data_IF_200248826971
#
_entry.id   IF_200248826971
#
_cell.length_a   1.000
_cell.length_b   1.000
_cell.length_c   1.000
_cell.angle_alpha   90.00
_cell.angle_beta   90.00
_cell.angle_gamma   90.00
#
_symmetry.space_group_name_H-M   'P 1'
#
loop_
_entity.id
_entity.type
_entity.pdbx_description
1 polymer ?
#
# COMPACT_ATOMS: atom_id res chain seq x y z
N UNK A 1 29.91 -14.19 1.22
CA UNK A 1 29.55 -15.25 -0.02
C UNK A 1 27.87 -14.47 -0.23
N UNK A 2 27.52 -14.45 -0.91
CA UNK A 2 26.38 -13.73 -1.70
C UNK A 2 25.58 -14.72 -2.06
N UNK A 3 24.18 -15.29 -1.73
CA UNK A 3 23.62 -16.45 -2.01
C UNK A 3 22.37 -15.49 -2.62
N UNK A 4 22.98 -15.43 -3.89
CA UNK A 4 21.87 -14.97 -4.69
C UNK A 4 20.85 -16.32 -5.08
N UNK A 5 19.87 -15.96 -4.60
CA UNK A 5 18.37 -17.07 -5.14
C UNK A 5 18.20 -16.28 -6.33
N UNK A 6 19.07 -17.78 -7.14
CA UNK A 6 18.80 -17.15 -8.68
C UNK A 6 17.04 -18.04 -8.57
N UNK A 7 16.75 -17.39 -9.70
CA UNK A 7 15.40 -18.13 -9.97
C UNK A 7 14.93 -19.22 -10.92
N UNK A 8 13.75 -20.05 -10.81
CA UNK A 8 13.58 -21.07 -11.46
C UNK A 8 14.22 -21.57 -12.44
N UNK A 9 15.54 -22.55 -12.07
CA UNK A 9 16.33 -22.96 -13.18
C UNK A 9 15.17 -23.76 -13.83
N UNK A 10 14.21 -23.76 -15.23
CA UNK A 10 14.00 -24.48 -15.62
C UNK A 10 14.74 -25.48 -16.46
N UNK A 11 14.87 -27.06 -16.23
CA UNK A 11 14.88 -27.81 -17.46
C UNK A 11 13.81 -28.73 -17.29
N UNK A 12 12.91 -28.54 -18.60
CA UNK A 12 11.97 -29.72 -18.79
C UNK A 12 10.84 -29.50 -18.03
N UNK A 13 10.17 -28.55 -17.97
CA UNK A 13 9.01 -28.17 -17.94
C UNK A 13 8.18 -27.29 -18.20
N UNK A 14 8.00 -27.13 -19.99
CA UNK A 14 8.28 -25.93 -20.77
C UNK A 14 6.51 -25.91 -21.64
N UNK A 15 5.32 -26.50 -20.62
CA UNK A 15 3.81 -26.27 -20.98
C UNK A 15 3.15 -25.36 -20.21
N UNK A 16 3.57 -25.75 -19.09
CA UNK A 16 2.70 -25.51 -17.69
C UNK A 16 3.22 -24.42 -16.42
N UNK A 17 3.97 -23.52 -16.83
CA UNK A 17 4.82 -22.52 -15.65
C UNK A 17 4.43 -21.17 -16.20
N UNK A 18 3.17 -20.83 -15.89
CA UNK A 18 2.67 -19.55 -15.59
C UNK A 18 2.64 -19.11 -14.67
N UNK A 19 2.81 -19.62 -13.83
CA UNK A 19 2.67 -18.43 -12.11
C UNK A 19 2.85 -17.53 -12.02
N UNK A 20 1.27 -16.51 -11.64
CA UNK A 20 1.42 -15.34 -11.00
C UNK A 20 2.47 -14.90 -10.15
N UNK A 21 2.62 -14.02 -9.81
CA UNK A 21 3.07 -13.84 -8.41
C UNK A 21 2.12 -13.59 -7.51
N UNK A 22 2.80 -13.72 -6.01
CA UNK A 22 2.05 -14.21 -4.68
C UNK A 22 1.72 -12.89 -4.33
N UNK A 23 0.59 -12.01 -4.12
CA UNK A 23 0.07 -10.96 -3.48
C UNK A 23 0.74 -10.55 -2.30
N UNK A 24 0.79 -11.98 -1.04
CA UNK A 24 1.69 -11.83 -0.11
C UNK A 24 2.68 -12.69 -0.19
N UNK A 25 3.78 -12.02 0.15
CA UNK A 25 5.00 -12.63 -0.04
C UNK A 25 6.15 -12.80 1.51
N UNK A 26 6.68 -13.35 2.20
CA UNK A 26 7.65 -12.66 3.25
C UNK A 26 8.74 -13.53 3.10
N UNK A 27 9.56 -12.25 2.58
CA UNK A 27 11.04 -12.88 2.15
C UNK A 27 11.96 -12.68 3.34
N UNK A 28 12.73 -13.65 3.62
CA UNK A 28 13.91 -13.39 5.02
C UNK A 28 15.42 -13.35 4.50
N UNK A 29 16.38 -12.62 4.41
CA UNK A 29 17.46 -12.39 4.09
C UNK A 29 18.30 -12.61 5.27
N UNK A 30 18.96 -14.00 4.76
CA UNK A 30 19.66 -14.53 5.93
C UNK A 30 21.16 -14.65 5.85
N UNK A 31 21.96 -13.94 6.74
CA UNK A 31 23.38 -14.18 7.08
C UNK A 31 24.28 -14.92 7.80
N UNK A 32 24.99 -15.88 6.79
CA UNK A 32 25.78 -17.23 7.53
C UNK A 32 27.17 -16.74 7.77
N UNK A 33 27.09 -17.08 9.16
CA UNK A 33 28.46 -17.16 10.03
C UNK A 33 29.08 -18.67 9.96
N UNK A 34 30.17 -18.76 9.65
CA UNK A 34 30.53 -20.11 9.54
C UNK A 34 32.09 -20.18 10.42
N UNK A 35 31.92 -20.95 11.22
CA UNK A 35 33.10 -21.02 12.22
C UNK A 35 33.64 -22.89 12.35
N UNK A 36 34.89 -23.08 12.85
CA UNK A 36 35.24 -23.99 13.16
C UNK A 36 35.20 -24.35 14.20
N UNK A 37 34.20 -25.74 14.03
CA UNK A 37 34.03 -26.51 15.71
C UNK A 37 35.48 -26.63 16.31
N UNK A 38 35.47 -26.22 17.29
CA UNK A 38 36.81 -26.59 18.05
C UNK A 38 36.91 -28.06 18.73
N UNK A 39 38.01 -29.27 18.61
CA UNK A 39 37.78 -30.59 19.14
C UNK A 39 37.48 -30.73 20.46
N UNK A 40 37.52 -29.41 21.48
CA UNK A 40 37.72 -29.76 22.78
C UNK A 40 36.50 -29.60 23.12
N UNK A 41 35.42 -28.59 22.21
CA UNK A 41 33.73 -28.24 22.22
C UNK A 41 32.75 -29.88 22.03
N UNK A 42 33.62 -30.08 20.84
CA UNK A 42 33.12 -31.73 20.41
C UNK A 42 33.29 -32.77 21.64
N UNK A 43 34.37 -33.00 22.29
CA UNK A 43 34.71 -33.95 23.02
C UNK A 43 33.86 -34.01 24.77
N UNK A 44 33.23 -32.33 25.16
CA UNK A 44 32.69 -31.96 25.99
C UNK A 44 31.31 -32.49 25.81
N UNK A 45 30.51 -31.93 24.58
CA UNK A 45 29.28 -32.16 24.05
C UNK A 45 29.06 -33.94 24.08
N UNK A 46 30.05 -34.56 23.59
CA UNK A 46 29.93 -36.13 24.07
C UNK A 46 30.00 -36.72 25.22
N UNK A 47 30.41 -36.42 25.74
CA UNK A 47 30.20 -37.04 27.32
C UNK A 47 29.28 -36.53 28.39
N UNK A 48 28.37 -35.28 27.76
CA UNK A 48 27.09 -34.51 28.72
C UNK A 48 26.35 -34.99 27.91
N UNK A 49 26.15 -35.43 26.23
CA UNK A 49 24.75 -35.74 25.97
C UNK A 49 24.47 -37.44 25.97
N UNK A 50 23.43 -37.69 26.81
CA UNK A 50 22.99 -38.73 27.04
C UNK A 50 22.23 -39.09 25.53
N UNK A 51 22.59 -38.92 24.81
CA UNK A 51 22.29 -39.54 23.14
C UNK A 51 23.05 -41.08 23.05
N UNK A 52 22.15 -41.85 23.67
CA UNK A 52 22.21 -43.30 23.00
C UNK A 52 22.94 -43.55 21.82
N UNK A 53 24.57 -43.47 22.13
CA UNK A 53 25.13 -44.22 21.29
C UNK A 53 25.74 -45.48 21.90
N UNK A 54 24.99 -46.19 22.96
CA UNK A 54 25.79 -47.15 23.31
C UNK A 54 25.68 -48.33 22.87
N UNK A 55 25.86 -48.72 21.46
CA UNK A 55 25.90 -49.96 20.74
C UNK A 55 27.13 -49.98 19.77
N UNK A 56 28.03 -49.18 20.07
CA UNK A 56 29.26 -49.59 18.77
C UNK A 56 30.34 -49.16 19.96
N UNK A 57 30.88 -49.93 20.48
CA UNK A 57 31.99 -50.36 21.13
C UNK A 57 32.78 -50.84 19.67
N UNK A 58 33.92 -49.87 19.15
CA UNK A 58 34.50 -50.31 18.45
C UNK A 58 34.59 -50.27 16.73
N UNK A 59 34.71 -48.85 16.63
CA UNK A 59 35.27 -48.50 15.19
C UNK A 59 35.57 -46.59 14.82
N UNK A 60 36.84 -46.34 14.82
CA UNK A 60 37.22 -45.04 14.25
C UNK A 60 36.41 -44.29 13.45
N UNK A 61 35.31 -44.33 13.74
CA UNK A 61 34.19 -43.21 13.11
C UNK A 61 34.69 -41.97 13.44
N UNK A 62 35.33 -40.98 12.77
CA UNK A 62 35.59 -39.69 12.84
C UNK A 62 34.28 -38.74 12.45
N UNK A 63 33.20 -38.77 13.50
CA UNK A 63 32.14 -37.99 13.38
C UNK A 63 32.40 -36.36 12.83
N UNK A 64 31.95 -36.24 11.99
CA UNK A 64 31.99 -34.24 11.69
C UNK A 64 30.57 -34.05 12.05
N UNK A 65 30.97 -33.33 13.18
CA UNK A 65 29.81 -32.84 13.98
C UNK A 65 29.86 -31.20 13.27
N UNK A 66 28.49 -30.72 13.08
CA UNK A 66 27.71 -29.48 12.61
C UNK A 66 27.27 -28.79 13.59
N UNK A 67 27.09 -28.18 14.21
CA UNK A 67 25.93 -26.91 15.07
C UNK A 67 25.52 -26.08 13.96
N UNK A 68 24.18 -26.14 13.96
CA UNK A 68 23.29 -25.28 13.27
C UNK A 68 22.57 -24.19 14.15
N UNK A 69 22.42 -23.00 14.05
CA UNK A 69 21.84 -21.50 15.02
C UNK A 69 21.09 -20.74 14.05
N UNK A 70 19.89 -21.25 14.03
CA UNK A 70 19.29 -19.73 13.67
C UNK A 70 18.32 -18.94 14.46
N UNK A 71 18.98 -17.69 14.63
CA UNK A 71 18.17 -16.14 15.02
C UNK A 71 17.67 -15.66 13.93
N UNK A 72 16.71 -14.68 14.82
CA UNK A 72 16.24 -13.68 14.29
C UNK A 72 17.36 -11.86 14.58
N UNK A 73 18.06 -11.58 13.51
CA UNK A 73 19.10 -10.59 13.62
C UNK A 73 18.13 -9.10 14.55
N UNK A 74 16.74 -9.01 14.18
CA UNK A 74 16.37 -8.03 14.73
C UNK A 74 14.78 -8.03 15.01
N UNK A 75 14.22 -7.95 16.09
CA UNK A 75 12.80 -8.59 16.27
C UNK A 75 11.61 -7.36 15.21
N UNK A 76 12.03 -6.71 14.55
CA UNK A 76 11.00 -5.90 13.76
C UNK A 76 11.16 -6.20 12.17
N UNK A 77 10.33 -6.30 11.90
CA UNK A 77 10.09 -6.93 10.39
C UNK A 77 9.25 -5.70 9.65
N UNK A 78 9.89 -5.30 8.35
CA UNK A 78 9.80 -4.34 7.54
C UNK A 78 8.34 -4.97 6.32
N UNK A 79 7.57 -4.56 6.96
CA UNK A 79 6.01 -4.42 6.15
C UNK A 79 5.95 -4.03 4.70
N UNK A 80 6.09 -3.89 3.48
CA UNK A 80 5.58 -3.15 2.19
C UNK A 80 4.72 -4.01 1.55
N UNK A 81 3.48 -3.02 1.36
CA UNK A 81 2.11 -3.18 0.97
C UNK A 81 2.00 -2.08 -0.20
N UNK A 82 1.43 -2.86 -1.60
CA UNK A 82 1.96 -1.87 -2.52
C UNK A 82 0.08 -1.76 -3.08
N UNK A 83 -0.04 -0.14 -1.89
CA UNK A 83 -1.82 0.38 -2.95
C UNK A 83 -1.89 0.86 -4.49
N UNK A 84 -2.82 0.93 -4.42
CA UNK A 84 -2.96 1.42 -6.30
C UNK A 84 -2.76 2.53 -5.57
N UNK A 85 -2.40 3.57 -6.51
CA UNK A 85 -1.14 4.67 -6.35
C UNK A 85 -2.18 6.49 -6.91
N UNK A 86 -3.20 5.73 -7.80
CA UNK A 86 -4.04 6.04 -7.94
C UNK A 86 -5.83 6.10 -8.57
N UNK A 87 -6.90 6.43 -7.26
CA UNK A 87 -8.00 5.78 -7.40
C UNK A 87 -9.21 6.51 -7.99
N UNK A 88 -10.05 5.86 -8.28
CA UNK A 88 -11.56 6.51 -8.63
C UNK A 88 -11.60 8.11 -7.69
N UNK A 89 -11.38 7.82 -6.67
CA UNK A 89 -10.70 9.42 -5.91
C UNK A 89 -10.33 9.85 -6.05
N UNK A 90 -9.12 9.83 -6.37
CA UNK A 90 -8.43 11.04 -6.92
C UNK A 90 -8.56 11.68 -8.38
N UNK A 91 -8.84 10.70 -9.28
CA UNK A 91 -10.03 11.34 -10.61
C UNK A 91 -10.92 12.23 -9.98
N UNK A 92 -11.94 11.62 -8.94
CA UNK A 92 -13.28 12.45 -8.53
C UNK A 92 -12.25 13.57 -8.12
N UNK A 93 -11.84 14.08 -7.34
CA UNK A 93 -11.18 15.18 -6.42
C UNK A 93 -10.52 16.06 -7.19
N UNK A 94 -9.78 15.69 -8.72
CA UNK A 94 -8.99 16.71 -9.50
C UNK A 94 -10.29 16.97 -10.51
N UNK A 95 -11.75 16.36 -10.66
CA UNK A 95 -12.34 16.80 -11.34
C UNK A 95 -13.41 17.50 -10.60
N UNK A 96 -13.62 17.08 -9.45
CA UNK A 96 -14.76 17.70 -8.79
C UNK A 96 -14.03 19.35 -8.58
N UNK A 97 -13.20 19.43 -8.06
CA UNK A 97 -12.29 20.83 -7.65
C UNK A 97 -12.64 21.93 -8.98
N UNK A 98 -12.67 21.51 -9.93
CA UNK A 98 -12.67 22.16 -11.43
C UNK A 98 -13.92 22.32 -11.52
N UNK A 99 -14.47 21.69 -11.69
CA UNK A 99 -15.83 21.74 -11.64
C UNK A 99 -16.70 22.57 -10.64
N UNK A 100 -16.83 22.33 -9.60
CA UNK A 100 -16.98 22.95 -8.08
C UNK A 100 -16.86 24.48 -8.70
N UNK A 101 -15.33 24.98 -8.87
CA UNK A 101 -15.01 26.41 -9.15
C UNK A 101 -15.90 27.15 -10.27
N UNK A 102 -15.93 26.18 -11.28
CA UNK A 102 -16.61 26.93 -12.55
C UNK A 102 -18.38 26.76 -12.31
N UNK A 103 -18.86 25.84 -11.44
CA UNK A 103 -20.17 26.05 -10.97
C UNK A 103 -20.50 27.10 -9.32
N UNK A 104 -18.99 27.18 -9.09
CA UNK A 104 -19.46 28.30 -7.94
C UNK A 104 -19.47 30.23 -8.30
N UNK A 105 -18.47 29.98 -9.37
CA UNK A 105 -18.42 31.60 -10.44
C UNK A 105 -19.96 31.44 -10.85
N UNK A 106 -20.44 30.51 -11.33
CA UNK A 106 -21.62 30.83 -12.42
C UNK A 106 -23.19 31.02 -11.58
N UNK A 107 -22.98 30.18 -10.33
CA UNK A 107 -23.79 30.44 -8.77
C UNK A 107 -24.06 31.48 -8.62
N UNK A 108 -23.03 32.54 -7.98
CA UNK A 108 -22.82 33.65 -7.99
C UNK A 108 -23.07 34.86 -8.89
N UNK A 109 -22.93 34.39 -10.03
CA UNK A 109 -23.25 35.57 -11.12
C UNK A 109 -25.23 35.24 -11.40
N UNK A 110 -25.70 33.86 -10.65
CA UNK A 110 -27.25 33.54 -10.81
C UNK A 110 -27.63 33.82 -9.79
N UNK A 111 -27.38 34.31 -8.67
CA UNK A 111 -27.66 34.82 -7.43
C UNK A 111 -28.03 36.45 -7.68
N UNK A 112 -26.70 37.22 -8.35
CA UNK A 112 -26.99 38.68 -9.04
C UNK A 112 -27.90 38.94 -9.81
N UNK A 113 -28.08 37.80 -10.71
CA UNK A 113 -29.27 38.31 -11.82
C UNK A 113 -30.57 38.28 -10.42
N UNK A 114 -30.65 37.62 -9.95
CA UNK A 114 -32.19 37.15 -9.10
C UNK A 114 -31.95 38.63 -8.30
N UNK A 115 -31.01 38.55 -7.46
CA UNK A 115 -30.97 40.19 -6.92
C UNK A 115 -31.02 40.92 -7.67
N UNK A 116 -30.82 41.58 -8.42
CA UNK A 116 -31.16 42.58 -9.36
C UNK A 116 -32.84 43.02 -10.09
N UNK A 117 -33.26 41.87 -10.48
CA UNK A 117 -34.02 41.22 -11.11
C UNK A 117 -35.58 41.05 -9.82
N UNK A 118 -35.57 40.79 -8.81
CA UNK A 118 -36.04 40.69 -7.48
C UNK A 118 -36.19 42.13 -7.23
N UNK A 119 -34.87 42.97 -7.08
CA UNK A 119 -35.07 44.58 -6.67
C UNK A 119 -36.04 45.09 -7.20
N UNK A 120 -35.95 45.11 -9.08
CA UNK A 120 -36.28 46.35 -9.74
C UNK A 120 -37.92 45.87 -10.17
N UNK A 121 -37.93 44.35 -9.49
CA UNK A 121 -39.71 44.22 -9.12
C UNK A 121 -40.28 44.91 -8.19
N UNK A 122 -40.18 44.75 -7.06
CA UNK A 122 -40.05 44.97 -5.64
C UNK A 122 -40.29 46.91 -5.99
N UNK A 123 -39.60 47.98 -6.76
CA UNK A 123 -39.36 48.96 -6.94
C UNK A 123 -40.85 49.26 -7.13
N UNK A 124 -40.67 48.47 -8.37
CA UNK A 124 -42.40 48.49 -9.47
C UNK A 124 -43.84 48.23 -8.73
N UNK A 125 -43.63 47.17 -7.65
CA UNK A 125 -44.73 46.95 -7.00
C UNK A 125 -45.04 47.88 -6.12
N UNK A 126 -44.31 48.75 -5.92
CA UNK A 126 -43.67 49.79 -4.54
C UNK A 126 -44.50 51.16 -5.35
N UNK A 127 -44.64 51.00 -6.66
CA UNK A 127 -44.85 52.41 -7.17
C UNK A 127 -46.83 52.15 -7.99
N UNK A 128 -46.74 51.07 -8.51
CA UNK A 128 -47.54 50.67 -8.33
C UNK A 128 -48.91 50.72 -7.35
N UNK A 129 -48.89 50.58 -6.16
CA UNK A 129 -49.60 50.78 -4.44
C UNK A 129 -49.76 52.29 -4.82
N UNK A 130 -49.70 53.08 -6.18
CA UNK A 130 -49.65 54.60 -5.67
C UNK A 130 -50.57 55.32 -7.05
N UNK A 131 -50.35 54.59 -7.73
CA UNK A 131 -51.44 54.88 -9.19
C UNK A 131 -52.58 53.81 -9.22
N UNK A 132 -53.79 54.18 -8.79
CA UNK A 132 -54.76 53.52 -9.80
C UNK A 132 -54.73 54.99 -11.19
N UNK A 133 -54.09 54.56 -11.94
CA UNK A 133 -54.65 55.28 -13.27
C UNK A 133 -53.41 54.92 -14.32
N UNK A 134 -53.45 54.62 -15.72
CA UNK A 134 -52.56 54.74 -16.74
C UNK A 134 -51.64 53.46 -17.01
N UNK A 135 -51.52 52.66 -17.68
CA UNK A 135 -50.93 51.93 -18.31
C UNK A 135 -49.83 51.81 -18.69
N UNK A 136 -48.89 51.12 -18.50
CA UNK A 136 -47.21 52.15 -18.86
C UNK A 136 -46.45 50.29 -18.68
N UNK A 137 -46.14 49.59 -20.02
CA UNK A 137 -45.49 48.33 -19.72
C UNK A 137 -44.28 48.85 -18.82
N UNK A 138 -43.96 47.86 -17.52
CA UNK A 138 -42.38 48.02 -17.03
C UNK A 138 -41.72 46.91 -18.37
N UNK A 139 -41.42 47.64 -19.22
CA UNK A 139 -40.66 46.93 -20.28
C UNK A 139 -39.25 47.22 -20.23
N UNK A 140 -37.75 46.55 -19.98
CA UNK A 140 -36.92 46.41 -19.61
C UNK A 140 -35.70 47.04 -21.33
N UNK A 141 -34.89 48.20 -20.59
CA UNK A 141 -33.90 48.54 -21.60
C UNK A 141 -33.12 47.35 -21.52
#
# INVERSE_FOLDING_TARGET
MKLAMQEAAGDKVTEGCRCLPACDSVKYEAELLKSPLSKTITRHFRRNSSIVLDDITDTRIEYEIAKLEVNYKNPQFSSLSRSELFGVTDFMANCGGLLGLFLGFSFLSIVEILYYSTLSTYECRSTASTSTAGGGACTTA
#
